data_IF_810685029216
#
_entry.id   IF_810685029216
#
_cell.length_a   1.000
_cell.length_b   1.000
_cell.length_c   1.000
_cell.angle_alpha   90.00
_cell.angle_beta   90.00
_cell.angle_gamma   90.00
#
_symmetry.space_group_name_H-M   'P 1'
#
loop_
_entity.id
_entity.type
_entity.pdbx_description
1 polymer ?
#
# COMPACT_ATOMS: atom_id res chain seq x y z
N UNK A 1 36.60 11.41 -5.75
CA UNK A 1 35.43 10.09 -5.93
C UNK A 1 34.10 10.30 -5.15
N UNK A 2 33.17 10.70 -6.21
CA UNK A 2 31.85 11.05 -6.17
C UNK A 2 31.10 10.47 -5.14
N UNK A 3 30.40 10.73 -3.97
CA UNK A 3 30.03 10.20 -3.16
C UNK A 3 28.27 10.18 -3.64
N UNK A 4 27.95 9.18 -4.19
CA UNK A 4 27.01 9.27 -4.93
C UNK A 4 25.91 8.46 -3.49
N UNK A 5 25.34 9.85 -2.79
CA UNK A 5 23.84 9.63 -2.46
C UNK A 5 22.84 8.59 -3.03
N UNK A 6 23.45 7.12 -2.82
CA UNK A 6 22.25 6.64 -3.08
C UNK A 6 20.89 6.66 -2.21
N UNK A 7 19.72 6.88 -2.39
CA UNK A 7 18.88 7.42 -1.75
C UNK A 7 18.47 5.81 -0.68
N UNK A 8 17.96 5.61 0.75
CA UNK A 8 17.95 4.25 1.26
C UNK A 8 16.85 3.68 0.61
N UNK A 9 17.30 2.90 -0.28
CA UNK A 9 16.55 1.18 -1.15
C UNK A 9 16.04 0.97 -0.02
N UNK A 10 14.31 1.36 0.15
CA UNK A 10 13.83 0.69 1.17
C UNK A 10 13.46 -1.30 0.85
N UNK A 11 13.68 -1.44 -0.49
CA UNK A 11 13.89 -2.86 -1.07
C UNK A 11 15.17 -3.96 -0.49
N UNK A 12 15.82 -3.22 0.58
CA UNK A 12 17.14 -3.88 1.03
C UNK A 12 16.35 -4.65 2.29
N UNK A 13 15.38 -4.29 2.56
CA UNK A 13 14.88 -4.77 3.63
C UNK A 13 13.55 -6.05 2.62
N UNK A 14 13.04 -7.00 3.35
CA UNK A 14 11.83 -7.40 3.17
C UNK A 14 10.86 -6.87 3.34
N UNK A 15 9.63 -7.55 2.29
CA UNK A 15 8.29 -6.49 2.21
C UNK A 15 7.91 -6.62 3.22
N UNK A 16 7.31 -5.83 4.35
CA UNK A 16 6.54 -5.54 5.37
C UNK A 16 5.69 -6.61 5.32
N UNK A 17 3.97 -6.15 4.33
CA UNK A 17 3.68 -6.93 4.26
C UNK A 17 3.50 -8.30 3.33
N UNK A 18 2.27 -9.32 3.26
CA UNK A 18 2.52 -10.33 2.49
C UNK A 18 1.25 -9.96 1.18
N UNK A 19 1.90 -11.23 0.20
CA UNK A 19 0.32 -11.53 -0.42
C UNK A 19 -1.02 -12.18 0.45
N UNK A 20 -1.68 -11.92 0.17
CA UNK A 20 -3.26 -12.33 0.59
C UNK A 20 -3.03 -11.81 2.25
N UNK A 21 -2.69 -11.00 2.76
CA UNK A 21 -2.30 -10.08 3.76
C UNK A 21 -3.47 -9.36 4.02
N UNK A 22 -4.57 -9.31 5.12
CA UNK A 22 -5.57 -8.53 4.99
C UNK A 22 -4.49 -7.24 5.66
N UNK A 23 -4.95 -5.79 5.59
CA UNK A 23 -4.28 -4.63 5.46
C UNK A 23 -5.23 -3.47 5.56
N UNK A 24 -5.47 -2.55 6.42
CA UNK A 24 -6.19 -1.55 6.79
C UNK A 24 -5.49 0.15 6.13
N UNK A 25 -6.45 0.47 5.60
CA UNK A 25 -5.96 2.19 5.44
C UNK A 25 -5.53 2.97 6.61
N UNK A 26 -4.37 3.39 6.60
CA UNK A 26 -3.96 4.54 7.80
C UNK A 26 -4.71 5.52 7.29
N UNK A 27 -4.69 6.17 5.89
CA UNK A 27 -4.73 7.51 5.12
C UNK A 27 -5.83 7.26 4.27
N UNK A 28 -6.07 8.34 3.90
CA UNK A 28 -7.08 8.38 3.00
C UNK A 28 -6.53 8.20 1.64
N UNK A 29 -6.51 7.55 0.21
CA UNK A 29 -5.69 7.33 -0.77
C UNK A 29 -6.40 8.34 -2.08
N UNK A 30 -5.83 9.22 -2.58
CA UNK A 30 -6.10 9.59 -3.80
C UNK A 30 -5.40 9.52 -4.73
N UNK A 31 -6.40 9.86 -5.97
CA UNK A 31 -5.60 9.26 -7.23
C UNK A 31 -4.60 10.25 -7.36
N UNK A 32 -3.50 10.13 -7.68
CA UNK A 32 -2.34 11.21 -8.27
C UNK A 32 -1.91 11.26 -9.71
N UNK A 33 -2.68 10.66 -10.43
CA UNK A 33 -2.49 10.58 -11.33
C UNK A 33 -2.33 9.26 -12.23
N UNK A 34 -1.96 8.32 -11.25
CA UNK A 34 -0.91 7.03 -11.23
C UNK A 34 -2.15 5.46 -11.69
N UNK A 35 -3.53 6.04 -10.81
CA UNK A 35 -4.87 5.07 -11.27
C UNK A 35 -5.38 5.11 -12.44
N UNK A 36 -5.75 4.52 -14.03
CA UNK A 36 -6.50 4.65 -14.53
C UNK A 36 -8.00 4.28 -14.33
N UNK A 37 -8.35 5.34 -15.10
CA UNK A 37 -10.20 5.29 -15.13
C UNK A 37 -10.67 5.99 -13.92
N UNK A 38 -9.61 6.97 -13.38
CA UNK A 38 -10.32 8.45 -12.08
C UNK A 38 -9.42 9.59 -12.82
N UNK A 39 -10.06 10.41 -12.25
CA UNK A 39 -9.49 11.90 -12.52
C UNK A 39 -8.50 12.11 -11.10
N UNK A 40 -7.60 12.92 -11.04
CA UNK A 40 -6.37 13.22 -10.38
C UNK A 40 -7.25 13.80 -9.19
N UNK A 41 -6.73 13.57 -8.04
CA UNK A 41 -7.36 14.00 -6.62
C UNK A 41 -8.96 13.55 -6.11
N UNK A 42 -9.21 12.28 -6.91
CA UNK A 42 -10.68 11.52 -6.34
C UNK A 42 -10.15 10.93 -5.78
N UNK A 43 -10.54 10.57 -4.26
CA UNK A 43 -10.70 9.29 -3.58
C UNK A 43 -10.73 8.26 -3.83
N UNK A 44 -9.79 7.35 -4.11
CA UNK A 44 -9.86 5.83 -4.26
C UNK A 44 -10.61 4.95 -3.33
N UNK A 45 -9.66 5.32 -2.44
CA UNK A 45 -9.93 4.66 -0.85
C UNK A 45 -9.99 5.47 0.13
N UNK A 46 -10.96 5.31 1.57
CA UNK A 46 -10.95 6.10 2.59
C UNK A 46 -10.45 5.55 3.62
N UNK A 47 -9.71 6.39 4.51
CA UNK A 47 -9.44 5.84 6.18
C UNK A 47 -10.34 4.62 6.81
N UNK A 48 -9.26 3.76 6.73
CA UNK A 48 -10.14 2.63 7.81
C UNK A 48 -11.17 2.00 6.68
N UNK A 49 -10.78 1.73 5.50
CA UNK A 49 -11.00 0.83 4.65
C UNK A 49 -10.49 -0.41 4.46
N UNK A 50 -10.22 -1.46 4.53
CA UNK A 50 -9.80 -2.76 4.48
C UNK A 50 -9.40 -3.52 3.54
N UNK A 51 -8.74 -3.95 2.92
CA UNK A 51 -8.21 -4.85 2.07
C UNK A 51 -7.28 -5.71 1.79
N UNK A 52 -6.81 -6.62 0.74
CA UNK A 52 -6.38 -7.68 0.82
C UNK A 52 -5.09 -7.58 -0.24
N UNK A 53 -3.59 -7.72 0.00
CA UNK A 53 -3.18 -7.79 -1.17
C UNK A 53 -2.86 -8.90 -1.71
N UNK A 54 -3.16 -8.30 -3.22
CA UNK A 54 -2.94 -9.03 -4.23
C UNK A 54 -1.87 -8.95 -4.70
N UNK A 55 -1.26 -8.00 -5.04
CA UNK A 55 0.49 -7.97 -5.96
C UNK A 55 1.11 -7.55 -4.96
N UNK A 56 2.92 -7.71 -4.57
CA UNK A 56 3.86 -6.90 -4.52
C UNK A 56 4.51 -6.63 -5.74
N UNK A 57 4.64 -5.11 -6.23
CA UNK A 57 4.80 -4.20 -6.86
C UNK A 57 6.62 -3.71 -6.55
N UNK A 58 7.22 -3.30 -7.16
CA UNK A 58 8.61 -2.68 -6.80
C UNK A 58 8.35 -1.31 -7.85
N UNK A 59 8.47 0.14 -7.32
CA UNK A 59 8.81 1.16 -7.81
C UNK A 59 9.87 1.88 -7.99
N UNK A 60 10.82 2.08 -8.98
CA UNK A 60 11.87 2.42 -9.78
C UNK A 60 13.40 1.83 -8.78
N UNK A 61 12.74 0.41 -8.31
CA UNK A 61 13.54 -0.67 -7.78
C UNK A 61 14.31 -0.10 -6.06
N UNK A 62 13.61 1.58 -5.77
CA UNK A 62 13.88 1.68 -4.32
C UNK A 62 12.35 1.56 -3.29
N UNK A 63 11.02 1.74 -4.02
CA UNK A 63 10.02 1.52 -2.62
C UNK A 63 9.42 0.48 -3.17
N UNK A 64 8.51 -0.59 -2.26
CA UNK A 64 7.75 -1.43 -2.51
C UNK A 64 5.94 -0.56 -2.31
N UNK A 65 5.79 -1.28 -3.77
CA UNK A 65 4.21 -1.35 -4.16
C UNK A 65 2.94 -2.18 -3.61
N UNK A 66 2.41 -2.13 -3.18
CA UNK A 66 1.44 -3.10 -2.25
C UNK A 66 0.18 -2.52 -3.38
N UNK A 67 -0.24 -3.76 -3.84
CA UNK A 67 -1.25 -3.97 -5.02
C UNK A 67 -2.61 -4.55 -3.98
N UNK A 68 -3.44 -3.40 -3.11
CA UNK A 68 -4.43 -3.56 -1.97
C UNK A 68 -5.88 -3.81 -3.04
N UNK A 69 -6.49 -4.81 -2.90
CA UNK A 69 -8.00 -5.08 -3.29
C UNK A 69 -8.92 -4.65 -2.06
N UNK A 70 -9.23 -3.79 -2.62
CA UNK A 70 -10.39 -3.34 -1.73
C UNK A 70 -11.63 -3.80 -1.68
N UNK A 71 -12.36 -4.49 -1.23
CA UNK A 71 -13.80 -4.57 -0.83
C UNK A 71 -14.59 -4.14 -1.36
N UNK A 72 -14.93 -2.99 -0.74
CA UNK A 72 -15.79 -1.75 -0.26
C UNK A 72 -15.55 -1.09 -1.73
N UNK A 73 -14.65 -0.81 -1.86
CA UNK A 73 -14.38 0.24 -3.26
C UNK A 73 -14.33 -0.29 -4.56
N UNK A 74 -14.12 -1.87 -4.52
CA UNK A 74 -13.51 -2.67 -5.38
C UNK A 74 -13.43 -2.63 -6.37
N UNK A 75 -11.76 -1.77 -5.74
CA UNK A 75 -10.99 -1.46 -6.96
C UNK A 75 -9.32 -2.17 -6.05
N UNK A 76 -8.62 -1.92 -7.37
CA UNK A 76 -7.10 -2.17 -6.99
C UNK A 76 -6.39 -1.20 -7.10
N UNK A 77 -5.74 -0.72 -5.67
CA UNK A 77 -5.04 0.48 -5.56
C UNK A 77 -3.39 -0.35 -5.07
N UNK A 78 -2.46 0.87 -5.79
CA UNK A 78 -1.54 0.70 -5.27
C UNK A 78 -0.96 1.83 -3.73
N UNK A 79 -0.34 0.68 -2.88
CA UNK A 79 -0.27 1.38 -1.87
C UNK A 79 1.29 1.22 -1.36
N UNK A 80 1.86 2.47 -0.85
CA UNK A 80 2.99 2.25 -0.19
C UNK A 80 3.06 1.42 1.45
N UNK A 81 3.83 1.07 1.84
CA UNK A 81 4.05 0.53 3.30
C UNK A 81 3.46 0.99 4.16
N UNK A 82 4.36 2.63 4.08
CA UNK A 82 3.89 3.62 4.84
C UNK A 82 2.23 4.17 5.22
N UNK A 83 1.79 4.02 4.53
CA UNK A 83 0.42 4.10 4.06
C UNK A 83 -0.81 2.82 5.00
N UNK A 84 -0.12 1.66 4.60
CA UNK A 84 -1.23 0.55 4.89
C UNK A 84 -1.03 -0.07 6.64
N UNK A 85 -1.31 -0.74 7.20
CA UNK A 85 -1.65 -0.92 8.48
C UNK A 85 -2.00 -3.06 8.29
N UNK A 86 -1.00 -3.37 9.25
CA UNK A 86 -1.79 -5.17 8.47
C UNK A 86 -2.86 -5.39 10.06
N UNK A 87 -3.80 -5.78 9.18
CA UNK A 87 -4.83 -6.17 10.17
C UNK A 87 -4.35 -7.54 10.27
N UNK A 88 -3.54 -8.07 11.56
CA UNK A 88 -3.43 -9.28 11.87
C UNK A 88 -4.48 -9.35 13.01
N UNK A 89 -5.40 -11.29 13.03
CA UNK A 89 -6.78 -11.46 13.35
C UNK A 89 -6.89 -11.07 15.10
N UNK A 90 -5.16 -10.90 15.52
CA UNK A 90 -5.47 -11.17 17.31
C UNK A 90 -6.25 -9.41 17.81
N UNK A 91 -6.60 -8.38 16.64
CA UNK A 91 -7.29 -7.74 16.95
C UNK A 91 -9.30 -7.59 17.55
N UNK A 92 -9.35 -8.96 17.14
CA UNK A 92 -10.60 -9.35 17.25
C UNK A 92 -11.01 -10.35 18.48
N UNK A 93 -9.62 -10.10 19.22
CA UNK A 93 -9.57 -11.14 20.55
C UNK A 93 -9.18 -10.14 21.60
N UNK A 94 -9.93 -9.19 22.24
CA UNK A 94 -10.38 -8.74 23.45
C UNK A 94 -11.67 -8.71 24.22
N UNK A 95 -11.28 -9.77 25.21
CA UNK A 95 -12.29 -10.03 26.24
C UNK A 95 -12.76 -8.89 27.08
#
# INVERSE_FOLDING_TARGET
>A
MGLTRVDPIELNEPPIFQMEEKVRLRKMIRNDGTFPGKDIGVTLAKKGETGYVVSIGTYLQSYYIYAVHFIDSNLVIGCRSKELESVTEEEDMQP
#
